data_IF_228256415037
#
_entry.id   IF_228256415037
#
_cell.length_a   1.000
_cell.length_b   1.000
_cell.length_c   1.000
_cell.angle_alpha   90.00
_cell.angle_beta   90.00
_cell.angle_gamma   90.00
#
_symmetry.space_group_name_H-M   'P 1'
#
loop_
_entity.id
_entity.type
_entity.pdbx_description
1 polymer ?
#
# COMPACT_ATOMS: atom_id res chain seq x y z
N UNK A 1 30.73 14.51 28.82
CA UNK A 1 30.83 13.16 28.21
C UNK A 1 29.57 12.99 28.11
N UNK A 2 28.66 13.43 26.66
CA UNK A 2 27.26 13.38 26.67
C UNK A 2 27.59 12.05 25.50
N UNK A 3 27.95 10.97 25.12
CA UNK A 3 27.64 10.42 24.03
C UNK A 3 26.98 8.82 24.21
N UNK A 4 25.94 9.21 24.09
CA UNK A 4 24.36 8.67 23.22
C UNK A 4 23.07 9.37 23.35
N UNK A 5 23.64 10.99 22.61
CA UNK A 5 22.87 11.35 21.56
C UNK A 5 23.07 11.73 19.85
N UNK A 6 23.26 10.50 18.94
CA UNK A 6 22.97 10.92 17.60
C UNK A 6 22.20 9.49 16.61
N UNK A 7 21.33 9.48 16.86
CA UNK A 7 20.35 8.50 15.84
C UNK A 7 18.69 8.78 16.39
N UNK A 8 18.34 10.09 16.70
CA UNK A 8 16.77 9.81 16.48
C UNK A 8 16.22 11.17 15.20
N UNK A 9 15.46 10.53 14.44
CA UNK A 9 14.46 11.30 13.16
C UNK A 9 15.53 11.69 11.94
N UNK A 10 15.87 10.86 11.43
CA UNK A 10 15.53 10.93 9.72
C UNK A 10 14.22 9.92 9.76
N UNK A 11 13.15 10.93 9.90
CA UNK A 11 12.04 10.37 8.85
C UNK A 11 12.82 9.84 7.82
N UNK A 12 13.27 8.71 7.55
CA UNK A 12 13.04 8.06 6.68
C UNK A 12 11.66 8.00 5.62
N UNK A 13 11.52 8.64 4.31
CA UNK A 13 10.06 8.93 3.84
C UNK A 13 10.01 7.39 4.06
N UNK A 14 8.09 7.69 4.64
CA UNK A 14 6.98 6.61 4.82
C UNK A 14 7.70 5.57 3.54
N UNK A 15 8.27 4.60 3.26
CA UNK A 15 8.41 3.48 2.40
C UNK A 15 7.20 3.15 1.98
N UNK A 16 6.74 2.86 0.41
CA UNK A 16 5.79 2.60 0.01
C UNK A 16 6.38 1.18 -0.97
N UNK A 17 5.26 -0.28 -0.73
CA UNK A 17 5.71 -1.04 -2.06
C UNK A 17 4.66 -2.04 -2.07
N UNK A 18 4.77 -2.50 -3.28
CA UNK A 18 3.55 -3.27 -3.53
C UNK A 18 3.37 -4.19 -2.62
N UNK A 19 1.91 -4.69 -2.72
CA UNK A 19 1.67 -5.69 -1.72
C UNK A 19 0.75 -7.42 -2.69
N UNK A 20 1.23 -6.86 -3.54
CA UNK A 20 0.38 -8.42 -4.68
C UNK A 20 -0.69 -7.84 -5.37
N UNK A 21 -1.45 -7.25 -4.31
CA UNK A 21 -2.97 -7.36 -5.19
C UNK A 21 -3.07 -5.92 -6.33
N UNK A 22 -4.30 -6.29 -7.37
CA UNK A 22 -4.62 -5.71 -8.25
C UNK A 22 -6.00 -5.64 -9.07
N UNK A 23 -6.48 -5.51 -9.59
CA UNK A 23 -7.61 -5.75 -10.27
C UNK A 23 -7.75 -5.83 -12.21
N UNK A 24 -7.91 -6.34 -12.49
CA UNK A 24 -7.98 -6.37 -14.35
C UNK A 24 -8.43 -4.96 -15.05
N UNK A 25 -7.92 -4.49 -16.46
CA UNK A 25 -8.79 -4.00 -17.09
C UNK A 25 -9.83 -3.93 -17.21
N UNK A 26 -10.91 -2.56 -17.09
CA UNK A 26 -12.38 -2.56 -16.36
C UNK A 26 -12.84 -3.17 -15.64
N UNK A 27 -11.77 -4.17 -14.55
CA UNK A 27 -12.57 -4.24 -13.63
C UNK A 27 -12.83 -3.74 -12.41
N UNK A 28 -13.91 -3.40 -11.61
CA UNK A 28 -13.76 -3.20 -10.46
C UNK A 28 -13.65 -3.94 -8.80
N UNK A 29 -13.05 -5.18 -9.10
CA UNK A 29 -13.14 -6.42 -8.33
C UNK A 29 -11.78 -6.49 -8.13
N UNK A 30 -11.09 -6.25 -7.07
CA UNK A 30 -10.05 -6.93 -6.55
C UNK A 30 -9.33 -8.26 -6.30
N UNK A 31 -8.34 -8.60 -6.77
CA UNK A 31 -7.77 -9.93 -5.97
C UNK A 31 -6.75 -9.85 -5.85
N UNK A 32 -5.54 -10.91 -5.38
CA UNK A 32 -4.74 -11.22 -5.00
C UNK A 32 -3.78 -12.36 -6.61
N UNK A 33 -2.25 -11.42 -6.47
CA UNK A 33 -1.94 -12.32 -7.25
C UNK A 33 -1.74 -13.74 -7.21
N UNK A 34 -1.75 -14.41 -6.04
CA UNK A 34 -1.14 -15.26 -5.87
C UNK A 34 -2.84 -16.40 -5.49
N UNK A 35 -3.60 -16.01 -5.95
CA UNK A 35 -5.23 -16.19 -6.18
C UNK A 35 -6.02 -16.70 -4.79
N UNK A 36 -4.95 -16.25 -4.03
CA UNK A 36 -5.63 -16.52 -2.39
C UNK A 36 -6.91 -15.65 -2.45
N UNK A 37 -8.04 -16.02 -1.23
CA UNK A 37 -9.04 -15.51 -1.10
C UNK A 37 -9.01 -13.60 -0.63
N UNK A 38 -9.77 -13.36 -1.54
CA UNK A 38 -9.69 -11.89 -0.95
C UNK A 38 -10.92 -11.36 -0.24
N UNK A 39 -10.83 -11.90 1.02
CA UNK A 39 -12.03 -11.15 2.29
C UNK A 39 -11.54 -10.57 2.58
N UNK A 40 -9.66 -10.47 3.47
CA UNK A 40 -9.40 -9.34 4.16
C UNK A 40 -9.01 -8.08 3.62
N UNK A 41 -9.47 -7.23 3.85
CA UNK A 41 -9.88 -5.69 3.39
C UNK A 41 -9.58 -4.69 4.42
N UNK A 42 -7.90 -3.85 4.09
CA UNK A 42 -7.07 -2.80 4.82
C UNK A 42 -7.17 -1.45 4.50
N UNK A 43 -8.05 -0.94 3.37
CA UNK A 43 -8.23 0.23 2.80
C UNK A 43 -8.15 1.68 3.73
N UNK A 44 -6.87 2.08 2.90
CA UNK A 44 -7.06 3.50 3.67
C UNK A 44 -8.39 4.63 3.47
N UNK A 45 -8.45 5.73 4.94
CA UNK A 45 -9.62 6.68 4.32
C UNK A 45 -9.54 6.67 2.89
N UNK A 46 -10.80 6.68 2.24
CA UNK A 46 -11.12 7.01 0.64
C UNK A 46 -10.94 5.79 -0.36
N UNK A 47 -9.69 5.14 -0.20
CA UNK A 47 -9.62 4.19 -0.77
C UNK A 47 -10.54 2.88 -0.93
N UNK A 48 -10.89 1.97 -2.00
CA UNK A 48 -10.25 2.01 -3.11
C UNK A 48 -10.21 2.89 -4.18
N UNK A 49 -9.31 3.91 -4.77
CA UNK A 49 -9.64 5.17 -5.42
C UNK A 49 -10.89 4.20 -7.34
N UNK A 50 -11.88 4.61 -7.39
CA UNK A 50 -12.29 4.29 -8.52
C UNK A 50 -11.55 5.23 -9.76
N UNK A 51 -10.52 4.39 -10.16
CA UNK A 51 -9.61 4.88 -10.86
C UNK A 51 -9.81 4.13 -12.51
N UNK A 52 -9.77 3.95 -13.49
CA UNK A 52 -9.12 3.07 -14.58
C UNK A 52 -7.85 2.55 -14.56
N UNK A 53 -6.56 3.72 -13.98
CA UNK A 53 -5.58 3.74 -14.50
C UNK A 53 -5.03 3.20 -13.10
N UNK A 54 -5.31 3.07 -12.03
CA UNK A 54 -4.58 2.62 -11.39
C UNK A 54 -5.17 1.10 -10.39
N UNK A 55 -4.55 0.12 -10.87
CA UNK A 55 -4.46 -1.09 -11.30
C UNK A 55 -3.62 -2.50 -10.37
N UNK A 56 -2.95 -1.36 -9.12
CA UNK A 56 -2.04 -2.07 -8.27
C UNK A 56 -2.41 -1.47 -6.79
N UNK A 57 -1.81 -2.10 -5.84
CA UNK A 57 -2.25 -2.07 -4.43
C UNK A 57 -0.66 -1.58 -3.54
N UNK A 58 -0.53 -0.58 -3.22
CA UNK A 58 0.59 -0.42 -2.21
C UNK A 58 0.32 -0.50 -0.65
N UNK A 59 1.14 -0.31 0.32
CA UNK A 59 1.09 -0.51 1.38
C UNK A 59 2.17 0.50 1.84
N UNK A 60 1.94 1.74 3.07
CA UNK A 60 3.13 2.36 3.68
C UNK A 60 3.59 1.04 4.78
N UNK A 61 5.02 1.45 5.11
CA UNK A 61 5.41 1.27 6.43
C UNK A 61 5.00 1.30 7.37
N UNK A 62 5.04 2.48 7.92
CA UNK A 62 4.32 3.47 8.95
C UNK A 62 3.11 3.00 9.19
N UNK A 63 1.88 2.74 8.61
CA UNK A 63 0.38 2.85 8.82
C UNK A 63 -0.13 1.36 8.30
N UNK A 64 0.67 0.56 7.23
CA UNK A 64 0.20 -0.63 6.96
C UNK A 64 -1.33 -0.95 6.04
N UNK A 65 -2.47 0.42 5.61
CA UNK A 65 -2.85 0.99 5.39
C UNK A 65 -2.75 0.71 3.64
N UNK A 66 -3.83 -0.15 2.76
CA UNK A 66 -3.76 -0.06 1.39
C UNK A 66 -4.20 1.08 0.47
N UNK A 67 -3.12 1.64 -0.54
CA UNK A 67 -3.65 2.46 -1.63
C UNK A 67 -3.49 2.18 -3.08
N UNK A 68 -4.24 2.44 -3.54
CA UNK A 68 -4.03 2.34 -5.36
C UNK A 68 -3.07 2.77 -5.85
N UNK A 69 -2.40 2.42 -6.64
CA UNK A 69 -1.50 3.17 -7.26
C UNK A 69 -1.27 2.66 -9.10
N UNK A 70 -0.89 3.84 -9.68
CA UNK A 70 -0.35 3.41 -11.46
C UNK A 70 1.23 3.28 -10.89
N UNK A 71 1.06 1.76 -11.97
CA UNK A 71 2.57 1.23 -12.56
C UNK A 71 3.05 1.71 -13.42
#
# INVERSE_FOLDING_TARGET
MMLAEKARRNFLSDAEFLIGGYKAENSTIWGWSDESIFNYKDWAAGEPINSTDEKCMISSVSYGFWYTTKT
#
